data_IF_462627106939
#
_entry.id   IF_462627106939
#
_cell.length_a   1.000
_cell.length_b   1.000
_cell.length_c   1.000
_cell.angle_alpha   90.00
_cell.angle_beta   90.00
_cell.angle_gamma   90.00
#
_symmetry.space_group_name_H-M   'P 1'
#
loop_
_entity.id
_entity.type
_entity.pdbx_description
1 polymer ?
#
# COMPACT_ATOMS: atom_id res chain seq x y z
N UNK A 1 4.84 -12.82 -2.98
CA UNK A 1 3.31 -12.59 -3.58
C UNK A 1 2.14 -13.61 -3.28
N UNK A 2 2.79 -14.81 -3.99
CA UNK A 2 1.78 -15.97 -4.15
C UNK A 2 1.65 -16.53 -2.18
N UNK A 3 2.59 -16.82 -1.57
CA UNK A 3 1.99 -16.66 -0.01
C UNK A 3 1.45 -16.26 0.25
N UNK A 4 1.50 -14.78 0.56
CA UNK A 4 0.82 -14.07 1.21
C UNK A 4 -0.88 -14.04 0.47
N UNK A 5 -0.65 -14.12 -0.47
CA UNK A 5 -2.51 -14.17 -1.03
C UNK A 5 -2.71 -15.53 -0.60
N UNK A 6 -2.24 -16.67 -0.69
CA UNK A 6 -2.55 -17.95 -0.13
C UNK A 6 -3.28 -17.80 1.32
N UNK A 7 -2.07 -17.11 2.53
CA UNK A 7 -2.54 -16.58 3.47
C UNK A 7 -3.78 -15.76 3.70
N UNK A 8 -3.80 -14.76 2.91
CA UNK A 8 -4.88 -14.45 3.00
C UNK A 8 -6.48 -14.89 2.90
N UNK A 9 -6.44 -15.74 1.41
CA UNK A 9 -7.31 -16.75 0.92
C UNK A 9 -7.66 -17.53 2.12
N UNK A 10 -7.06 -17.93 2.58
CA UNK A 10 -7.07 -18.97 3.77
C UNK A 10 -7.98 -18.13 4.96
N UNK A 11 -7.44 -17.20 5.43
CA UNK A 11 -7.92 -16.09 6.73
C UNK A 11 -9.94 -15.73 6.17
N UNK A 12 -9.97 -16.28 4.96
CA UNK A 12 -11.20 -15.56 4.71
C UNK A 12 -11.84 -16.87 3.78
N UNK A 13 -11.30 -17.79 4.39
CA UNK A 13 -11.88 -19.19 3.86
C UNK A 13 -12.00 -19.61 2.85
N UNK A 14 -11.98 -19.24 1.60
CA UNK A 14 -11.55 -18.66 0.52
C UNK A 14 -10.45 -19.48 -1.26
N UNK A 15 -9.99 -20.00 -0.44
CA UNK A 15 -8.80 -20.86 -0.60
C UNK A 15 -9.06 -22.01 -2.27
N UNK A 16 -10.88 -22.08 -2.42
CA UNK A 16 -11.25 -22.50 -3.43
C UNK A 16 -11.08 -21.54 -4.62
N UNK A 17 -11.10 -20.00 -4.53
CA UNK A 17 -11.28 -19.00 -5.71
C UNK A 17 -9.59 -19.06 -5.79
N UNK A 18 -8.86 -19.38 -5.66
CA UNK A 18 -7.55 -19.19 -6.15
C UNK A 18 -7.33 -19.04 -7.34
N UNK A 19 -7.77 -19.65 -7.94
CA UNK A 19 -7.74 -20.00 -10.00
C UNK A 19 -8.47 -18.60 -10.25
N UNK A 20 -9.67 -17.99 -9.72
CA UNK A 20 -10.07 -17.03 -9.99
C UNK A 20 -9.38 -15.58 -9.71
N UNK A 21 -8.53 -15.71 -8.76
CA UNK A 21 -7.89 -14.82 -8.66
C UNK A 21 -6.62 -14.60 -8.60
N UNK A 22 -5.72 -15.66 -9.51
CA UNK A 22 -4.63 -15.66 -10.52
C UNK A 22 -5.43 -15.28 -12.30
N UNK A 23 -6.52 -15.03 -12.45
CA UNK A 23 -6.62 -14.95 -13.43
C UNK A 23 -7.02 -13.27 -13.34
N UNK A 24 -7.53 -12.65 -11.92
CA UNK A 24 -7.67 -11.36 -12.10
C UNK A 24 -6.62 -10.56 -11.93
N UNK A 25 -5.67 -11.09 -11.37
CA UNK A 25 -4.42 -10.44 -11.02
C UNK A 25 -4.01 -9.84 -12.16
N UNK A 26 -3.51 -10.41 -13.70
CA UNK A 26 -3.22 -10.13 -14.69
C UNK A 26 -4.06 -8.71 -15.38
N UNK A 27 -5.33 -8.88 -14.80
CA UNK A 27 -6.09 -7.51 -15.53
C UNK A 27 -5.83 -6.27 -14.88
N UNK A 28 -6.11 -6.46 -12.83
CA UNK A 28 -5.96 -5.80 -11.92
C UNK A 28 -4.92 -5.02 -12.56
N UNK A 29 -3.19 -5.57 -12.79
CA UNK A 29 -2.27 -5.00 -13.65
C UNK A 29 -2.27 -4.28 -14.74
N UNK A 30 -2.90 -4.87 -15.75
CA UNK A 30 -3.21 -4.00 -16.51
C UNK A 30 -4.12 -2.44 -16.73
N UNK A 31 -5.30 -2.83 -15.70
CA UNK A 31 -5.99 -1.22 -15.42
C UNK A 31 -4.84 -0.54 -14.59
N UNK A 32 -4.22 -1.02 -13.63
CA UNK A 32 -2.60 -0.22 -12.82
C UNK A 32 -1.67 0.37 -13.91
N UNK A 33 -2.00 0.58 -15.26
CA UNK A 33 -0.86 0.67 -16.26
C UNK A 33 0.54 -0.26 -16.09
N UNK A 34 0.48 -1.75 -16.17
CA UNK A 34 1.43 -2.27 -15.61
C UNK A 34 2.83 -2.50 -14.90
N UNK A 35 2.20 -2.67 -13.78
CA UNK A 35 4.04 -1.98 -12.65
C UNK A 35 4.33 -3.44 -12.76
N UNK A 36 5.88 -3.42 -12.61
CA UNK A 36 6.64 -4.76 -12.18
C UNK A 36 5.66 -4.80 -10.70
N UNK A 37 5.49 -6.49 -10.53
CA UNK A 37 4.90 -7.20 -9.85
C UNK A 37 6.28 -7.47 -8.63
N UNK A 38 6.48 -6.50 -8.00
CA UNK A 38 7.60 -6.32 -6.65
C UNK A 38 6.94 -5.64 -5.49
N UNK A 39 7.73 -5.52 -4.67
CA UNK A 39 7.02 -4.92 -3.33
C UNK A 39 7.23 -3.56 -3.55
N UNK A 40 6.36 -2.17 -3.11
CA UNK A 40 5.19 -2.98 -2.70
C UNK A 40 3.89 -2.95 -3.92
N UNK A 41 3.87 -3.13 -4.85
CA UNK A 41 3.12 -2.96 -6.23
C UNK A 41 2.76 -4.84 -6.61
N UNK A 42 3.39 -5.37 -5.93
CA UNK A 42 2.48 -6.91 -5.94
C UNK A 42 1.71 -6.90 -5.02
N UNK A 43 1.41 -6.96 -3.83
CA UNK A 43 0.70 -6.38 -3.03
C UNK A 43 -0.90 -5.40 -3.21
N UNK A 44 -0.68 -4.79 -3.71
CA UNK A 44 -1.33 -3.37 -4.24
C UNK A 44 -2.33 -4.16 -5.34
N UNK A 45 -1.61 -5.08 -5.94
CA UNK A 45 -2.49 -5.57 -7.35
C UNK A 45 -2.91 -6.77 -7.28
N UNK A 46 -2.24 -7.75 -5.78
CA UNK A 46 -3.05 -9.21 -5.46
C UNK A 46 -4.07 -8.58 -4.61
N UNK A 47 -4.28 -7.67 -3.47
CA UNK A 47 -5.37 -7.60 -2.67
C UNK A 47 -6.16 -6.82 -3.24
N UNK A 48 -5.95 -6.38 -4.55
CA UNK A 48 -7.39 -5.26 -5.30
C UNK A 48 -7.59 -6.84 -6.18
N UNK A 49 -7.29 -7.67 -6.26
CA UNK A 49 -7.71 -9.00 -7.29
C UNK A 49 -8.57 -9.98 -6.29
N UNK A 50 -8.05 -10.15 -5.05
CA UNK A 50 -8.61 -10.89 -4.25
C UNK A 50 -10.10 -10.38 -3.72
N UNK A 51 -9.79 -9.17 -3.77
CA UNK A 51 -11.32 -7.80 -2.90
C UNK A 51 -11.74 -8.32 -4.57
N UNK A 52 -11.72 -8.06 -5.55
CA UNK A 52 -12.79 -7.68 -6.73
C UNK A 52 -13.30 -9.19 -6.98
N UNK A 53 -12.32 -10.61 -6.75
CA UNK A 53 -13.46 -12.03 -6.69
C UNK A 53 -14.22 -11.82 -5.54
N UNK A 54 -13.61 -12.11 -4.26
CA UNK A 54 -14.52 -11.61 -2.91
C UNK A 54 -15.84 -11.18 -3.27
N UNK A 55 -15.86 -9.90 -3.69
CA UNK A 55 -17.00 -9.26 -3.70
C UNK A 55 -17.95 -9.26 -5.01
N UNK A 56 -17.42 -10.59 -6.00
CA UNK A 56 -18.12 -10.49 -7.27
C UNK A 56 -18.18 -9.80 -8.07
N UNK A 57 -17.46 -8.66 -8.29
CA UNK A 57 -17.38 -7.94 -9.10
C UNK A 57 -16.09 -6.76 -9.39
N UNK A 58 -15.43 -6.27 -10.37
CA UNK A 58 -14.30 -5.71 -10.62
C UNK A 58 -14.66 -3.97 -9.65
N UNK A 59 -13.69 -3.77 -8.66
CA UNK A 59 -13.49 -2.81 -8.03
C UNK A 59 -14.65 -2.22 -7.56
N UNK A 60 -15.78 -3.23 -7.24
CA UNK A 60 -16.60 -2.58 -5.96
C UNK A 60 -16.57 -1.66 -5.14
N UNK A 61 -15.70 -2.08 -4.31
CA UNK A 61 -14.45 -1.87 -3.48
C UNK A 61 -13.07 -1.13 -3.98
N UNK A 62 -12.53 -0.28 -3.80
CA UNK A 62 -11.02 0.06 -4.23
C UNK A 62 -9.85 0.64 -2.66
N UNK A 63 -9.53 -0.29 -2.77
CA UNK A 63 -8.08 -0.37 -1.54
C UNK A 63 -7.72 0.82 -1.40
N UNK A 64 -7.10 1.37 -0.28
CA UNK A 64 -6.68 2.79 -0.02
C UNK A 64 -5.66 2.55 -1.13
N UNK A 65 -4.73 1.46 -1.21
CA UNK A 65 -3.02 1.33 -1.89
C UNK A 65 -3.45 1.97 -3.36
N UNK A 66 -5.05 1.18 -3.49
CA UNK A 66 -5.29 1.45 -5.60
C UNK A 66 -4.76 2.55 -5.83
N UNK A 67 -6.29 3.65 -4.90
CA UNK A 67 -6.16 5.09 -5.19
C UNK A 67 -4.75 5.83 -4.99
N UNK A 68 -3.88 5.76 -3.54
CA UNK A 68 -3.05 6.18 -4.07
C UNK A 68 -1.91 6.26 -4.75
N UNK A 69 -1.85 4.68 -5.36
CA UNK A 69 -1.11 4.37 -6.58
C UNK A 69 -1.52 5.33 -8.14
N UNK A 70 -3.05 5.33 -8.03
CA UNK A 70 -3.86 5.92 -9.08
C UNK A 70 -3.82 7.47 -8.93
N UNK A 71 -3.38 8.48 -7.35
CA UNK A 71 -2.72 9.45 -7.70
C UNK A 71 -1.46 9.68 -7.74
N UNK A 72 -0.56 8.48 -8.01
CA UNK A 72 0.68 9.23 -8.21
C UNK A 72 1.29 9.15 -7.11
N UNK A 73 1.15 8.63 -5.47
CA UNK A 73 1.80 8.54 -4.67
C UNK A 73 2.83 7.44 -4.36
N UNK A 74 3.26 6.40 -5.58
CA UNK A 74 3.86 5.74 -5.36
C UNK A 74 4.82 6.24 -7.12
N UNK A 75 5.12 7.41 -7.29
CA UNK A 75 5.17 7.83 -8.76
C UNK A 75 4.36 7.56 -9.92
N UNK A 76 5.21 7.08 -11.67
CA UNK A 76 4.74 7.15 -12.23
C UNK A 76 4.31 5.91 -13.24
N UNK A 77 2.85 5.44 -13.21
CA UNK A 77 2.59 3.84 -13.51
C UNK A 77 3.62 3.80 -15.47
N UNK A 78 3.86 2.81 -15.53
CA UNK A 78 4.51 2.45 -16.92
C UNK A 78 3.81 2.68 -17.97
N UNK A 79 2.82 2.32 -17.75
CA UNK A 79 1.41 2.84 -18.93
C UNK A 79 0.27 2.87 -18.73
N UNK A 80 -0.55 3.60 -19.55
CA UNK A 80 -1.53 4.35 -19.27
C UNK A 80 -2.68 3.36 -18.10
N UNK A 81 -3.22 4.26 -17.56
CA UNK A 81 -3.93 3.68 -16.07
C UNK A 81 -5.81 3.23 -17.11
N UNK A 82 -5.94 2.37 -16.70
CA UNK A 82 -7.74 2.19 -16.65
C UNK A 82 -8.47 3.80 -16.66
N UNK A 83 -9.12 4.35 -17.84
CA UNK A 83 -9.53 6.03 -17.47
C UNK A 83 -10.67 5.74 -16.95
N UNK A 84 -11.48 4.56 -16.84
CA UNK A 84 -12.62 4.90 -15.85
C UNK A 84 -12.53 4.71 -14.48
N UNK A 85 -11.08 3.72 -14.14
CA UNK A 85 -10.77 3.92 -12.68
C UNK A 85 -9.93 4.90 -12.33
N UNK A 86 -9.48 5.29 -13.13
CA UNK A 86 -8.92 6.86 -12.72
C UNK A 86 -9.21 8.06 -12.80
N UNK A 87 -10.55 8.36 -13.51
CA UNK A 87 -11.81 9.29 -13.55
C UNK A 87 -12.36 8.91 -11.86
N UNK A 88 -12.88 8.09 -11.88
CA UNK A 88 -13.43 7.91 -10.60
C UNK A 88 -12.92 8.30 -9.49
N UNK A 89 -11.41 7.50 -9.40
CA UNK A 89 -10.54 8.05 -8.05
C UNK A 89 -10.25 9.41 -8.09
N UNK A 90 -9.64 10.02 -9.20
CA UNK A 90 -9.37 11.70 -9.15
C UNK A 90 -10.80 12.77 -8.81
N UNK A 91 -11.67 12.00 -8.96
CA UNK A 91 -13.13 12.72 -9.17
C UNK A 91 -13.48 12.57 -7.12
N UNK A 92 -13.04 12.40 -6.52
CA UNK A 92 -12.92 11.59 -4.52
C UNK A 92 -12.04 12.71 -4.78
N UNK A 93 -10.42 12.56 -5.08
CA UNK A 93 -9.24 13.26 -4.42
C UNK A 93 -8.16 13.39 -5.19
N UNK A 94 -7.72 14.69 -5.52
CA UNK A 94 -6.73 15.23 -6.62
C UNK A 94 -5.75 14.21 -6.43
N UNK A 95 -4.90 13.93 -7.74
CA UNK A 95 -3.73 13.28 -7.52
C UNK A 95 -2.52 14.29 -7.39
N UNK A 96 -1.64 13.68 -7.28
CA UNK A 96 -0.23 14.69 -7.19
C UNK A 96 0.72 14.79 -8.37
N UNK A 97 1.42 15.33 -8.74
CA UNK A 97 2.27 15.00 -9.80
C UNK A 97 4.07 15.72 -9.48
N UNK A 98 5.09 14.79 -10.03
CA UNK A 98 6.09 15.04 -9.64
C UNK A 98 6.87 13.81 -8.98
N UNK A 99 8.13 13.86 -8.08
CA UNK A 99 8.47 13.19 -7.26
C UNK A 99 6.88 12.94 -6.15
N UNK A 100 6.48 11.76 -5.42
CA UNK A 100 5.99 11.69 -4.53
C UNK A 100 6.33 12.33 -2.83
N UNK A 101 8.11 12.58 -2.79
CA UNK A 101 8.36 13.24 -1.58
C UNK A 101 8.81 14.38 -1.88
N UNK A 102 8.64 15.21 -2.91
CA UNK A 102 8.36 16.45 -2.90
C UNK A 102 6.81 17.23 -2.17
N UNK A 103 6.33 16.58 -2.11
CA UNK A 103 5.40 16.81 -1.14
C UNK A 103 4.90 16.49 0.42
N UNK A 104 6.14 16.11 0.56
CA UNK A 104 6.56 15.69 2.06
C UNK A 104 7.25 16.90 2.72
N UNK A 105 7.14 17.31 4.21
CA UNK A 105 8.02 17.77 5.06
C UNK A 105 8.96 17.13 5.84
N UNK A 106 9.92 17.58 6.04
CA UNK A 106 11.21 16.93 7.15
C UNK A 106 10.79 16.35 8.37
N UNK A 107 9.95 15.18 8.25
CA UNK A 107 9.99 14.60 9.59
C UNK A 107 10.94 14.06 11.02
N UNK A 108 12.46 14.56 10.81
CA UNK A 108 13.63 13.90 11.58
C UNK A 108 13.09 14.56 12.97
N UNK A 109 12.75 16.11 12.77
CA UNK A 109 12.90 16.51 13.96
C UNK A 109 12.02 16.02 15.03
N UNK A 110 10.95 15.76 14.41
CA UNK A 110 9.42 15.48 15.02
C UNK A 110 9.24 13.83 15.37
N UNK A 111 10.21 12.62 15.38
CA UNK A 111 10.99 11.75 15.08
C UNK A 111 11.59 11.43 16.39
N UNK A 112 12.49 12.67 16.36
CA UNK A 112 13.64 12.89 17.30
C UNK A 112 13.01 13.06 18.83
N UNK A 113 12.02 14.36 18.52
CA UNK A 113 11.31 14.84 19.87
C UNK A 113 9.97 13.42 20.62
N UNK A 114 9.43 13.05 20.08
CA UNK A 114 8.89 12.11 19.73
C UNK A 114 9.26 10.47 20.31
N UNK A 115 10.31 10.45 19.84
CA UNK A 115 10.89 8.91 20.78
C UNK A 115 11.31 9.79 22.23
N UNK A 116 12.00 11.09 22.31
CA UNK A 116 12.94 11.41 23.66
C UNK A 116 11.63 11.86 24.78
N UNK A 117 10.52 11.90 24.15
CA UNK A 117 9.22 11.48 25.22
C UNK A 117 9.50 10.54 25.83
N UNK A 118 9.24 9.23 25.37
CA UNK A 118 9.28 8.22 25.62
C UNK A 118 10.43 7.63 26.20
N UNK A 119 11.45 8.00 25.70
CA UNK A 119 13.26 7.31 26.32
C UNK A 119 14.05 8.42 26.04
N UNK A 120 13.84 9.66 27.22
CA UNK A 120 14.83 10.97 27.57
C UNK A 120 16.17 10.64 26.31
N UNK A 121 16.77 9.21 27.05
CA UNK A 121 17.87 9.29 26.58
C UNK A 121 18.16 8.79 25.05
N UNK A 122 17.24 8.50 24.12
CA UNK A 122 17.21 7.78 22.88
C UNK A 122 18.12 8.62 22.17
N UNK A 123 18.83 7.40 21.17
CA UNK A 123 19.93 8.08 20.53
C UNK A 123 19.09 8.46 18.71
N UNK A 124 20.15 8.36 17.87
CA UNK A 124 19.23 8.71 16.33
C UNK A 124 19.15 7.27 15.72
N UNK A 125 19.63 6.39 16.03
CA UNK A 125 19.13 5.17 15.77
C UNK A 125 17.87 4.54 16.41
N UNK A 126 17.36 4.63 17.44
CA UNK A 126 16.36 4.65 18.00
C UNK A 126 15.22 5.50 17.45
N UNK A 127 15.81 7.06 17.24
CA UNK A 127 14.62 8.04 16.40
C UNK A 127 14.04 7.87 15.05
N UNK A 128 14.97 7.01 14.29
CA UNK A 128 15.06 6.56 12.58
C UNK A 128 14.15 5.17 12.87
N UNK A 129 13.79 4.34 14.18
CA UNK A 129 13.58 3.07 14.48
C UNK A 129 11.71 3.78 14.37
N UNK A 130 12.01 5.01 15.70
CA UNK A 130 10.67 5.32 16.28
C UNK A 130 9.63 5.92 14.49
N UNK A 131 10.47 6.83 13.84
CA UNK A 131 10.27 7.91 13.01
C UNK A 131 9.60 6.18 12.09
N UNK A 132 10.13 5.44 11.39
CA UNK A 132 9.95 4.18 10.57
C UNK A 132 8.43 3.53 10.91
N UNK A 133 8.78 3.45 11.81
CA UNK A 133 7.62 2.46 12.68
C UNK A 133 7.41 2.65 14.34
N UNK A 134 6.40 3.84 14.48
CA UNK A 134 6.19 4.47 15.68
C UNK A 134 5.30 3.13 16.80
N UNK A 135 4.69 2.75 16.02
CA UNK A 135 3.86 1.58 17.17
C UNK A 135 4.54 0.15 17.14
N UNK A 136 5.44 -0.19 16.19
CA UNK A 136 6.18 -1.15 16.59
C UNK A 136 7.49 -1.19 17.64
N UNK A 137 7.68 0.12 17.28
CA UNK A 137 9.05 0.99 18.16
C UNK A 137 8.42 0.99 19.70
N UNK A 138 6.97 1.22 20.04
CA UNK A 138 6.94 1.69 21.20
C UNK A 138 6.41 -0.16 22.31
N UNK A 139 5.76 -1.21 21.12
CA UNK A 139 5.57 -2.13 21.70
C UNK A 139 7.03 -2.86 21.91
N UNK A 140 8.04 -2.33 21.06
CA UNK A 140 9.78 -3.26 21.09
C UNK A 140 10.11 -2.63 22.76
N UNK A 141 9.70 -1.21 22.68
CA UNK A 141 10.41 -0.81 24.20
C UNK A 141 9.53 -0.99 25.26
N UNK A 142 8.35 -1.50 25.12
CA UNK A 142 7.54 -1.80 26.26
C UNK A 142 7.81 -3.13 26.44
N UNK A 143 8.47 -3.89 25.86
CA UNK A 143 9.01 -5.08 26.23
C UNK A 143 10.50 -5.66 26.53
N UNK A 144 11.17 -4.31 26.82
CA UNK A 144 12.60 -4.47 27.59
C UNK A 144 12.28 -3.39 28.99
#
# INVERSE_FOLDING_TARGET
MFSNLLSQLTEQEATGRLAEVLEEIPRVRADLGYPPLVTPTSQIVGIQAVMNVLAGGRYRQVTKEVRDYVRGLYGTPPGPLDPALRARILAETPGIHGRPADSLEPELAQAIAGVRALVPSADTAEALSYGLFPEVYRRYRASR
#
